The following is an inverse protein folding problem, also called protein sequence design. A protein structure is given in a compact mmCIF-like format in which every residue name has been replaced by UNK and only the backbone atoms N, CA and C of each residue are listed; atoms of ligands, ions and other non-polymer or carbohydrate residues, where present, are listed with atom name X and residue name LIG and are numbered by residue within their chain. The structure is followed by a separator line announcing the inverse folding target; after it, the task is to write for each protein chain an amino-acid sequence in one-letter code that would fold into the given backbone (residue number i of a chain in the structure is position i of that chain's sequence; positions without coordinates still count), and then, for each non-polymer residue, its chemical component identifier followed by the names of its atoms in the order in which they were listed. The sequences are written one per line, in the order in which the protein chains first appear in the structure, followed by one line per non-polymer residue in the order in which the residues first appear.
data_IF_944501248713
#
_entry.id   IF_944501248713
#
_cell.length_a   1.000
_cell.length_b   1.000
_cell.length_c   1.000
_cell.angle_alpha   90.00
_cell.angle_beta   90.00
_cell.angle_gamma   90.00
#
_symmetry.space_group_name_H-M   'P 1'
#
loop_
_entity.id
_entity.type
_entity.pdbx_description
1 polymer ?
#
# COMPACT_ATOMS: atom_id res chain seq x y z
N UNK A 1 -13.26 -25.02 -6.14
CA UNK A 1 -12.74 -24.47 -6.40
C UNK A 1 -12.25 -22.91 -6.11
N UNK A 2 -11.34 -22.84 -5.90
CA UNK A 2 -10.76 -20.79 -5.47
C UNK A 2 -11.01 -19.97 -6.30
N UNK A 3 -11.86 -18.90 -6.76
CA UNK A 3 -11.39 -17.62 -7.26
C UNK A 3 -10.37 -17.34 -7.44
N UNK A 4 -9.78 -16.95 -8.08
CA UNK A 4 -8.83 -16.04 -8.49
C UNK A 4 -9.09 -14.64 -7.76
N UNK A 5 -8.04 -14.09 -6.50
CA UNK A 5 -7.88 -12.86 -5.82
C UNK A 5 -7.44 -12.09 -6.54
N UNK A 6 -7.85 -10.90 -6.52
CA UNK A 6 -7.23 -9.15 -7.00
C UNK A 6 -6.18 -9.23 -5.80
N UNK A 7 -4.80 -8.79 -6.31
CA UNK A 7 -3.81 -8.26 -5.63
C UNK A 7 -2.50 -7.34 -5.71
N UNK A 8 -2.52 -6.87 -4.65
CA UNK A 8 -1.60 -5.75 -4.40
C UNK A 8 -0.54 -5.50 -3.69
N UNK A 9 0.64 -5.97 -3.39
CA UNK A 9 2.09 -6.31 -2.66
C UNK A 9 3.27 -5.58 -3.21
N UNK A 10 3.84 -5.53 -2.30
CA UNK A 10 5.30 -4.89 -2.31
C UNK A 10 6.07 -6.09 -3.02
N UNK A 11 7.14 -5.93 -4.33
CA UNK A 11 7.74 -6.79 -4.65
C UNK A 11 9.73 -6.81 -4.53
N UNK A 12 9.82 -7.75 -4.27
CA UNK A 12 11.13 -8.26 -3.95
C UNK A 12 12.76 -7.50 -4.01
N UNK A 13 12.73 -6.76 -5.57
CA UNK A 13 13.38 -5.52 -6.49
C UNK A 13 12.72 -4.13 -6.07
N UNK A 14 11.87 -3.68 -5.08
CA UNK A 14 11.14 -1.88 -5.48
C UNK A 14 10.08 -1.50 -6.07
N UNK A 15 8.95 -2.62 -6.21
CA UNK A 15 8.27 -2.13 -6.86
C UNK A 15 6.97 -2.67 -6.41
N UNK A 16 5.84 -1.95 -6.67
CA UNK A 16 4.66 -2.24 -6.08
C UNK A 16 3.82 -2.72 -7.19
N UNK A 17 3.25 -3.96 -7.24
CA UNK A 17 2.50 -4.92 -8.25
C UNK A 17 1.03 -5.32 -7.76
N UNK A 18 0.49 -4.71 -9.06
CA UNK A 18 -1.36 -5.15 -8.52
C UNK A 18 -1.29 -5.97 -9.69
N UNK A 19 -2.54 -7.36 -9.56
CA UNK A 19 -2.49 -8.48 -10.54
C UNK A 19 -3.33 -9.19 -10.08
N UNK A 20 -3.71 -10.40 -10.61
CA UNK A 20 -4.98 -11.24 -10.12
C UNK A 20 -4.01 -12.58 -9.50
N UNK A 21 -4.00 -13.42 -8.44
CA UNK A 21 -3.53 -14.02 -8.13
C UNK A 21 -3.89 -15.64 -8.14
N UNK A 22 -3.84 -16.81 -9.00
CA UNK A 22 -4.59 -17.50 -9.42
C UNK A 22 -4.05 -18.55 -8.44
N UNK A 23 -5.42 -19.26 -8.58
CA UNK A 23 -5.36 -20.28 -7.04
C UNK A 23 -4.16 -21.15 -7.13
N UNK A 24 -3.87 -21.52 -6.10
CA UNK A 24 -2.67 -22.09 -5.74
C UNK A 24 -2.90 -23.76 -6.05
N UNK A 25 -1.64 -24.59 -7.31
CA UNK A 25 -2.21 -25.71 -7.20
C UNK A 25 -0.99 -26.19 -6.46
N UNK A 26 -1.33 -27.92 -6.32
CA UNK A 26 -0.83 -28.78 -5.53
C UNK A 26 0.72 -29.14 -5.80
N UNK A 27 1.66 -28.48 -5.25
CA UNK A 27 2.97 -29.09 -6.49
C UNK A 27 3.58 -27.93 -6.79
N UNK A 28 2.87 -26.97 -6.92
CA UNK A 28 3.24 -26.14 -7.90
C UNK A 28 3.25 -24.25 -7.31
N UNK A 29 4.11 -23.60 -7.53
CA UNK A 29 3.84 -22.14 -6.72
C UNK A 29 2.67 -21.36 -7.12
N UNK A 30 2.34 -20.39 -6.54
CA UNK A 30 0.98 -19.44 -7.00
C UNK A 30 1.78 -18.56 -7.67
N UNK A 31 1.22 -18.06 -9.05
CA UNK A 31 1.49 -17.63 -10.01
C UNK A 31 0.26 -16.39 -10.36
N UNK A 32 0.76 -15.17 -10.78
CA UNK A 32 0.32 -14.29 -11.13
C UNK A 32 -0.75 -13.80 -12.31
N UNK A 33 -2.02 -13.09 -12.44
CA UNK A 33 -1.89 -13.13 -13.85
C UNK A 33 -2.53 -11.89 -13.98
N UNK A 34 -1.69 -10.67 -15.09
CA UNK A 34 -2.16 -9.60 -15.78
C UNK A 34 -1.53 -8.85 -14.55
N UNK A 35 0.08 -8.66 -13.99
CA UNK A 35 0.85 -8.56 -13.05
C UNK A 35 1.64 -7.34 -13.89
N UNK A 36 0.78 -5.80 -12.63
CA UNK A 36 1.05 -4.86 -13.92
C UNK A 36 2.37 -3.99 -12.86
N UNK A 37 3.23 -3.18 -12.52
CA UNK A 37 3.72 -2.47 -11.99
C UNK A 37 2.97 -1.06 -12.03
N UNK A 38 2.34 -0.65 -10.49
CA UNK A 38 1.52 0.18 -10.23
C UNK A 38 2.13 1.05 -9.27
N UNK A 39 3.61 1.18 -9.25
CA UNK A 39 4.02 2.04 -7.89
C UNK A 39 3.93 3.30 -7.90
N UNK A 40 4.13 3.92 -9.10
CA UNK A 40 4.00 5.47 -8.91
C UNK A 40 2.28 5.67 -8.19
N UNK A 41 1.71 4.68 -8.92
CA UNK A 41 -0.12 5.27 -8.89
C UNK A 41 -0.19 4.64 -7.25
N UNK A 42 0.13 3.52 -7.07
CA UNK A 42 -0.30 3.25 -5.75
C UNK A 42 0.08 4.29 -4.55
N UNK A 43 1.25 4.78 -4.77
CA UNK A 43 1.89 5.92 -4.01
C UNK A 43 1.12 7.08 -3.81
N UNK A 44 0.89 7.39 -5.09
CA UNK A 44 -0.15 8.46 -5.26
C UNK A 44 -1.78 8.55 -4.86
N UNK A 45 -2.36 7.16 -4.93
CA UNK A 45 -3.23 6.54 -4.41
C UNK A 45 -3.02 7.03 -2.67
N UNK A 46 -2.37 6.68 -2.15
CA UNK A 46 -2.67 6.25 -0.76
C UNK A 46 -1.90 7.69 -0.05
N UNK A 47 -1.46 8.63 -0.88
CA UNK A 47 -1.14 10.17 -0.92
C UNK A 47 -2.82 10.89 -0.53
N UNK A 48 -3.47 10.61 -1.38
CA UNK A 48 -5.06 11.05 -1.94
C UNK A 48 -5.28 10.51 -0.50
N UNK A 49 -5.35 9.24 -0.32
CA UNK A 49 -6.15 8.60 0.47
C UNK A 49 -5.98 9.17 1.93
N UNK A 50 -4.48 8.83 2.12
CA UNK A 50 -4.43 9.64 3.70
C UNK A 50 -4.69 11.46 4.05
N UNK A 51 -4.74 11.90 2.45
CA UNK A 51 -5.22 13.86 2.82
C UNK A 51 -6.38 13.67 3.46
N UNK A 52 -6.93 12.51 1.93
CA UNK A 52 -8.73 13.14 2.84
C UNK A 52 -8.86 12.21 4.03
N UNK A 53 -8.53 11.69 4.41
CA UNK A 53 -9.03 10.41 5.99
C UNK A 53 -7.91 10.55 7.31
N UNK A 54 -6.94 10.89 7.02
CA UNK A 54 -6.19 10.79 7.70
C UNK A 54 -5.60 12.71 8.51
N UNK A 55 -5.88 13.43 7.26
CA UNK A 55 -5.75 14.66 7.44
C UNK A 55 -6.94 15.71 8.03
N UNK A 56 -6.63 16.49 8.92
CA UNK A 56 -8.04 17.34 9.36
C UNK A 56 -7.81 18.76 9.12
N UNK A 57 -7.52 18.95 8.34
CA UNK A 57 -6.61 20.59 7.37
C UNK A 57 -7.79 21.43 8.48
N UNK A 58 -8.96 21.66 8.07
CA UNK A 58 -10.17 22.49 8.56
C UNK A 58 -9.69 22.71 10.40
N UNK A 59 -8.81 21.50 10.76
CA UNK A 59 -9.15 21.72 12.42
C UNK A 59 -7.55 22.08 13.01
N UNK A 60 -6.73 22.36 11.30
CA UNK A 60 -5.18 23.05 11.65
C UNK A 60 -4.31 21.58 11.46
N UNK A 61 -5.16 20.53 11.25
CA UNK A 61 -3.89 20.07 11.65
C UNK A 61 -3.11 19.68 9.69
N UNK A 62 -2.12 19.49 10.16
CA UNK A 62 -1.17 19.60 9.03
C UNK A 62 -0.43 17.82 8.71
N UNK A 63 -0.38 17.46 9.85
CA UNK A 63 0.00 15.46 9.60
C UNK A 63 -0.56 14.80 10.02
N UNK A 64 -0.48 13.32 9.65
CA UNK A 64 -1.44 12.53 10.03
C UNK A 64 -1.11 11.43 9.44
N UNK A 65 -1.79 9.96 9.63
CA UNK A 65 -1.24 8.86 9.33
C UNK A 65 -1.23 7.39 9.77
N UNK A 66 -1.01 6.81 9.69
CA UNK A 66 -1.09 4.93 10.03
C UNK A 66 0.11 4.43 10.86
N UNK A 67 0.06 3.65 11.91
CA UNK A 67 1.21 3.02 13.11
C UNK A 67 0.54 1.69 12.62
N UNK A 68 2.09 0.75 12.54
CA UNK A 68 1.71 -0.60 12.38
C UNK A 68 2.98 -1.06 13.96
N UNK A 69 2.27 -1.75 14.60
CA UNK A 69 3.47 -2.66 16.04
C UNK A 69 4.03 -3.27 15.25
N UNK A 70 5.58 -3.63 15.52
CA UNK A 70 6.36 -4.89 15.33
C UNK A 70 6.97 -5.56 16.30
N UNK A 71 7.19 -6.95 15.82
CA UNK A 71 7.10 -7.82 16.89
C UNK A 71 8.29 -7.40 18.29
N UNK A 72 9.40 -6.61 16.99
CA UNK A 72 10.37 -6.76 18.21
C UNK A 72 10.12 -5.07 18.79
N UNK A 73 9.29 -5.05 19.24
CA UNK A 73 8.71 -3.64 20.13
C UNK A 73 8.74 -2.54 18.87
N UNK A 74 9.31 -2.32 18.35
CA UNK A 74 8.95 -1.19 17.53
C UNK A 74 8.14 -1.01 16.20
N UNK A 75 7.88 0.16 16.54
CA UNK A 75 6.52 0.70 15.16
C UNK A 75 6.82 1.31 13.94
N UNK A 76 6.35 0.73 13.13
CA UNK A 76 5.97 1.60 11.90
C UNK A 76 5.15 2.24 11.43
N UNK A 77 5.36 3.79 11.27
CA UNK A 77 4.43 4.84 10.89
C UNK A 77 4.89 5.07 9.02
N UNK A 78 3.47 5.23 8.84
CA UNK A 78 3.73 5.76 7.61
C UNK A 78 2.74 7.00 7.34
N UNK A 79 3.17 8.35 7.53
CA UNK A 79 2.59 9.71 7.66
C UNK A 79 2.76 10.35 6.37
N UNK A 80 1.40 11.47 6.36
CA UNK A 80 1.59 12.15 5.09
C UNK A 80 1.70 14.02 5.86
N UNK A 81 2.44 14.65 5.56
CA UNK A 81 2.59 15.87 6.01
C UNK A 81 2.77 16.84 4.98
N UNK A 82 1.59 18.50 5.56
CA UNK A 82 1.46 19.51 4.30
C UNK A 82 2.50 20.24 4.75
N UNK A 83 3.21 20.80 4.26
CA UNK A 83 4.54 21.76 4.59
C UNK A 83 4.18 22.90 3.38
N UNK A 84 5.18 24.14 3.46
CA UNK A 84 5.08 25.03 2.55
C UNK A 84 5.47 24.86 1.56
N UNK A 85 5.82 25.06 0.12
CA UNK A 85 6.73 25.00 -0.79
C UNK A 85 7.16 26.38 -1.18
N UNK A 86 8.40 26.49 -0.47
CA UNK A 86 9.67 27.47 -0.41
C UNK A 86 10.22 27.35 -1.64
#
# INVERSE_FOLDING_TARGET
MKTPEYHVSAGIFGGIYAGTLMPKKDGKPQMWKNKSDVTDEAIRAVRDHMMDNCLMEKDGMTEGGYEWKRKDGKKVLLLVKVVDDD
#
